data_IF_421635443278
#
_entry.id   IF_421635443278
#
_cell.length_a   1.000
_cell.length_b   1.000
_cell.length_c   1.000
_cell.angle_alpha   90.00
_cell.angle_beta   90.00
_cell.angle_gamma   90.00
#
_symmetry.space_group_name_H-M   'P 1'
#
loop_
_entity.id
_entity.type
_entity.pdbx_description
1 polymer ?
#
# COMPACT_ATOMS: atom_id res chain seq x y z
N UNK A 1 3.48 0.10 27.01
CA UNK A 1 3.07 1.35 25.98
C UNK A 1 2.56 0.37 24.31
N UNK A 2 1.80 0.10 23.84
CA UNK A 2 1.50 -0.26 22.70
C UNK A 2 1.36 0.22 21.48
N UNK A 3 2.01 1.42 21.25
CA UNK A 3 2.55 2.76 19.92
C UNK A 3 3.57 1.86 19.29
N UNK A 4 2.73 2.02 18.17
CA UNK A 4 3.75 1.27 16.70
C UNK A 4 4.46 2.40 16.19
N UNK A 5 5.80 2.31 15.99
CA UNK A 5 6.87 3.60 15.30
C UNK A 5 7.44 3.26 14.08
N UNK A 6 6.84 1.98 13.55
CA UNK A 6 7.54 1.27 12.20
C UNK A 6 7.34 2.69 11.43
N UNK A 7 8.38 2.94 10.77
CA UNK A 7 8.68 3.88 9.54
C UNK A 7 7.29 3.63 8.21
N UNK A 8 7.04 4.99 7.21
CA UNK A 8 6.48 5.18 6.54
C UNK A 8 7.20 3.84 5.47
N UNK A 9 6.51 3.53 4.89
CA UNK A 9 6.86 2.85 3.47
C UNK A 9 7.10 3.65 2.48
N UNK A 10 8.43 3.30 1.54
CA UNK A 10 8.36 3.78 0.39
C UNK A 10 7.71 3.75 -0.40
N UNK A 11 7.03 4.69 -2.09
CA UNK A 11 6.14 4.05 -2.70
C UNK A 11 6.14 3.02 -3.10
N UNK A 12 7.67 2.73 -3.48
CA UNK A 12 8.35 2.04 -5.04
C UNK A 12 8.10 0.24 -4.42
N UNK A 13 8.37 0.48 -3.20
CA UNK A 13 8.18 -1.04 -1.92
C UNK A 13 6.91 -1.27 -2.02
N UNK A 14 5.99 -1.14 -1.98
CA UNK A 14 4.35 -1.22 -2.32
C UNK A 14 3.93 -1.40 -3.63
N UNK A 15 4.45 -0.70 -4.64
CA UNK A 15 4.35 -1.04 -5.80
C UNK A 15 4.55 -2.37 -6.36
N UNK A 16 5.96 -2.26 -5.54
CA UNK A 16 6.27 -4.15 -6.26
C UNK A 16 5.93 -5.02 -4.86
N UNK A 17 5.22 -4.88 -4.21
CA UNK A 17 4.30 -5.75 -3.32
C UNK A 17 2.91 -5.86 -4.39
N UNK A 18 2.71 -5.06 -4.62
CA UNK A 18 1.01 -5.26 -5.40
C UNK A 18 1.71 -5.88 -6.83
N UNK A 19 2.91 -5.32 -7.42
CA UNK A 19 3.29 -6.24 -8.59
C UNK A 19 3.34 -8.37 -8.03
N UNK A 20 3.76 -8.34 -7.77
CA UNK A 20 3.97 -9.86 -6.65
C UNK A 20 2.21 -10.12 -6.40
N UNK A 21 1.70 -9.76 -6.04
CA UNK A 21 0.26 -10.32 -5.59
C UNK A 21 -0.29 -10.42 -6.93
N UNK A 22 0.03 -9.47 -8.07
CA UNK A 22 -0.84 -9.11 -9.28
C UNK A 22 -0.36 -10.68 -10.00
N UNK A 23 0.55 -11.20 -10.04
CA UNK A 23 0.89 -13.11 -11.03
C UNK A 23 0.47 -13.96 -9.85
N UNK A 24 -0.70 -13.92 -8.86
CA UNK A 24 -1.72 -14.85 -8.57
C UNK A 24 -2.97 -14.67 -8.28
N UNK A 25 -3.49 -13.18 -8.66
CA UNK A 25 -4.67 -12.23 -8.83
C UNK A 25 -4.91 -11.65 -9.69
N UNK A 26 -6.17 -11.70 -10.72
CA UNK A 26 -6.50 -10.97 -11.46
C UNK A 26 -6.52 -9.36 -10.22
N UNK A 27 -6.62 -8.43 -11.90
CA UNK A 27 -6.33 -7.01 -11.17
C UNK A 27 -7.47 -6.49 -10.34
N UNK A 28 -8.91 -6.82 -11.46
CA UNK A 28 -10.33 -6.02 -10.85
C UNK A 28 -10.76 -7.23 -9.51
N UNK A 29 -9.94 -8.27 -8.87
CA UNK A 29 -10.16 -8.54 -7.74
C UNK A 29 -9.17 -8.31 -6.58
N UNK A 30 -7.89 -7.71 -6.99
CA UNK A 30 -6.82 -7.01 -5.94
C UNK A 30 -7.58 -6.22 -5.51
N UNK A 31 -7.85 -6.37 -4.11
CA UNK A 31 -7.95 -4.76 -2.86
C UNK A 31 -6.25 -4.84 -2.33
N UNK A 32 -6.15 -3.35 -2.74
CA UNK A 32 -4.71 -2.96 -1.52
C UNK A 32 -5.35 -2.51 0.02
N UNK A 33 -5.08 -3.02 0.73
CA UNK A 33 -5.06 -2.48 2.08
C UNK A 33 -3.93 -2.84 3.15
N UNK A 34 -3.50 -2.25 4.29
CA UNK A 34 -2.55 -2.22 5.42
C UNK A 34 -3.10 -3.58 5.80
N UNK A 35 -2.47 -4.14 5.87
CA UNK A 35 -1.93 -5.51 7.12
C UNK A 35 -3.09 -5.48 8.04
N UNK A 36 -3.07 -4.24 8.75
CA UNK A 36 -4.42 -4.60 10.27
C UNK A 36 -4.64 -3.02 10.12
N UNK A 37 -5.44 -2.99 11.30
CA UNK A 37 -5.48 -1.48 11.93
C UNK A 37 -4.60 -1.07 12.37
N UNK A 38 -4.79 0.28 12.22
CA UNK A 38 -4.16 1.66 12.56
C UNK A 38 -4.03 2.30 14.13
N UNK A 39 -4.87 1.88 14.92
CA UNK A 39 -5.41 2.61 16.17
C UNK A 39 -4.08 2.22 16.57
N UNK A 40 -2.37 1.80 16.77
CA UNK A 40 -1.78 1.90 17.84
C UNK A 40 -0.53 2.99 16.65
N UNK A 41 -0.79 3.37 15.46
CA UNK A 41 -0.17 4.15 14.86
C UNK A 41 -0.16 5.56 15.52
N UNK A 42 1.00 6.69 15.54
CA UNK A 42 0.80 8.24 15.04
C UNK A 42 -0.21 8.92 14.00
N UNK A 43 -1.05 9.58 14.06
CA UNK A 43 -1.36 9.98 13.25
C UNK A 43 -1.34 10.00 11.94
N UNK A 44 -0.05 11.08 12.05
CA UNK A 44 0.95 11.53 11.11
C UNK A 44 1.72 10.21 10.03
N UNK A 45 1.78 9.19 10.57
CA UNK A 45 2.42 7.42 10.23
C UNK A 45 1.60 7.36 9.65
N UNK A 46 -0.34 6.93 10.07
CA UNK A 46 -0.87 6.12 9.70
C UNK A 46 -1.40 6.94 8.47
N UNK A 47 -1.73 8.24 8.35
CA UNK A 47 -1.97 9.01 6.90
C UNK A 47 -0.49 8.75 6.20
N UNK A 48 0.37 8.91 6.12
CA UNK A 48 2.19 8.31 5.52
C UNK A 48 1.70 7.46 4.42
N UNK A 49 1.38 6.09 5.61
CA UNK A 49 0.90 5.16 5.15
C UNK A 49 0.26 4.77 4.23
N UNK A 50 -1.09 5.26 4.42
CA UNK A 50 -2.31 5.27 3.59
C UNK A 50 -2.17 6.40 2.53
N UNK A 51 -1.12 7.14 2.51
CA UNK A 51 -0.28 8.00 1.53
C UNK A 51 -0.19 7.30 0.08
N UNK A 52 0.95 6.50 1.29
CA UNK A 52 2.32 5.58 -0.04
C UNK A 52 1.04 4.63 -0.52
N UNK A 53 0.56 3.71 0.12
CA UNK A 53 -0.65 3.20 -0.40
C UNK A 53 -1.27 3.22 -1.77
N UNK A 54 -1.88 4.50 -1.61
CA UNK A 54 -2.56 5.62 -2.47
C UNK A 54 -1.83 5.23 -3.86
N UNK A 55 -0.65 6.34 -3.90
CA UNK A 55 0.26 6.09 -4.78
C UNK A 55 0.39 5.26 -5.31
N UNK A 56 1.37 4.39 -4.74
CA UNK A 56 1.12 2.89 -4.93
C UNK A 56 0.42 2.34 -6.37
N UNK A 57 -0.98 2.42 -5.71
CA UNK A 57 -1.84 2.02 -6.22
C UNK A 57 -1.83 2.87 -7.69
N UNK A 58 -2.34 3.84 -7.44
CA UNK A 58 -2.13 4.50 -9.02
C UNK A 58 -1.54 4.53 -9.93
N UNK A 59 0.06 4.25 -9.73
CA UNK A 59 0.76 3.89 -10.12
C UNK A 59 0.80 2.43 -11.14
N UNK A 60 0.07 1.89 -9.80
CA UNK A 60 0.37 0.15 -10.84
C UNK A 60 -1.28 0.47 -11.74
N UNK A 61 -2.19 0.90 -11.42
CA UNK A 61 -3.09 0.98 -12.14
C UNK A 61 -3.04 2.14 -13.87
N UNK A 62 -2.13 2.98 -13.62
CA UNK A 62 -1.60 3.60 -14.96
C UNK A 62 -1.04 3.03 -16.11
N UNK A 63 0.35 1.95 -15.16
CA UNK A 63 0.95 1.21 -16.09
C UNK A 63 -0.16 -0.30 -16.22
N UNK A 64 -1.21 -0.25 -15.46
CA UNK A 64 -2.18 -1.65 -16.36
C UNK A 64 -3.08 -0.78 -17.46
N UNK A 65 -3.38 0.25 -17.28
CA UNK A 65 -4.41 0.78 -18.71
C UNK A 65 -3.41 0.91 -19.55
N UNK A 66 -2.20 1.41 -19.79
CA UNK A 66 -1.34 1.15 -20.59
C UNK A 66 -0.85 -0.37 -21.49
N UNK A 67 -1.28 -1.22 -21.03
CA UNK A 67 -1.72 -2.51 -21.50
C UNK A 67 -2.97 -2.93 -22.43
#
# INVERSE_FOLDING_TARGET
DLADDSPIEDTETVVDRIRNALRYIEADRLIVAPDCGMKYLPRDKAFGKLSALARAAAKVRFALAGR
#
